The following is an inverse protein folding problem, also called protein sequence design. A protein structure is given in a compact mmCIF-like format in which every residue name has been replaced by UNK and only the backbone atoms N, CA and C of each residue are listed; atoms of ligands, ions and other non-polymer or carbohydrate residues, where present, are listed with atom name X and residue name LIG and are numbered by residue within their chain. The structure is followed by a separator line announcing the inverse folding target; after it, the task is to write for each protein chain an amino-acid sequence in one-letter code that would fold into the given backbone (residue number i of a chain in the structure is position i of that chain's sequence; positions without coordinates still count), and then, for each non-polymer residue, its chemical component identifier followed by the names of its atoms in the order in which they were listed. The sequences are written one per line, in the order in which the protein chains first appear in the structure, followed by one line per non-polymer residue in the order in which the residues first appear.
data_IF_447069033018
#
_entry.id   IF_447069033018
#
_cell.length_a   1.000
_cell.length_b   1.000
_cell.length_c   1.000
_cell.angle_alpha   90.00
_cell.angle_beta   90.00
_cell.angle_gamma   90.00
#
_symmetry.space_group_name_H-M   'P 1'
#
loop_
_entity.id
_entity.type
_entity.pdbx_description
1 polymer ?
#
# COMPACT_ATOMS: atom_id res chain seq x y z
N UNK A 1 -65.57 44.90 -8.78
CA UNK A 1 -64.73 43.93 -8.04
C UNK A 1 -63.48 43.11 -9.00
N UNK A 2 -62.35 43.67 -8.76
CA UNK A 2 -61.44 43.01 -9.49
C UNK A 2 -59.92 43.54 -8.63
N UNK A 3 -59.74 42.82 -7.23
CA UNK A 3 -58.52 43.27 -6.64
C UNK A 3 -57.48 42.91 -7.15
N UNK A 4 -56.74 43.94 -7.77
CA UNK A 4 -55.18 42.99 -7.89
C UNK A 4 -53.48 43.17 -6.99
N UNK A 5 -53.52 41.72 -6.43
CA UNK A 5 -52.56 41.83 -5.49
C UNK A 5 -51.21 41.64 -6.12
N UNK A 6 -50.52 43.14 -5.35
CA UNK A 6 -48.88 42.74 -5.86
C UNK A 6 -48.32 41.53 -5.20
N UNK A 7 -47.97 40.68 -5.83
CA UNK A 7 -46.59 39.75 -5.08
C UNK A 7 -45.06 40.27 -5.16
N UNK A 8 -45.02 41.03 -3.98
CA UNK A 8 -43.56 40.94 -3.50
C UNK A 8 -42.50 39.54 -3.59
N UNK A 9 -42.07 40.09 -5.09
CA UNK A 9 -40.70 38.98 -5.21
C UNK A 9 -39.50 39.28 -4.11
N UNK A 10 -39.50 38.84 -3.29
CA UNK A 10 -37.90 38.63 -2.37
C UNK A 10 -36.79 37.81 -2.73
N UNK A 11 -36.12 38.99 -3.43
CA UNK A 11 -34.92 38.40 -4.09
C UNK A 11 -33.64 38.06 -2.82
N UNK A 12 -34.15 36.72 -2.11
CA UNK A 12 -32.96 36.31 -2.01
C UNK A 12 -31.57 35.91 -2.35
N UNK A 13 -30.76 36.59 -2.30
CA UNK A 13 -29.47 36.39 -2.63
C UNK A 13 -28.91 35.13 -2.10
N UNK A 14 -28.95 33.67 -2.65
CA UNK A 14 -28.48 32.96 -2.22
C UNK A 14 -27.10 32.84 -1.97
N UNK A 15 -26.43 33.35 -1.13
CA UNK A 15 -24.83 32.86 -0.87
C UNK A 15 -24.62 31.64 -0.97
N UNK A 16 -23.58 31.11 -2.38
CA UNK A 16 -23.35 30.05 -2.17
C UNK A 16 -23.10 28.73 -1.08
N UNK A 17 -23.56 27.70 -0.32
CA UNK A 17 -23.76 26.70 0.75
C UNK A 17 -22.19 26.37 0.51
N UNK A 18 -21.55 26.75 1.41
CA UNK A 18 -19.96 26.39 1.44
C UNK A 18 -20.11 24.88 0.98
N UNK A 19 -19.07 25.02 0.49
CA UNK A 19 -18.27 23.38 -0.19
C UNK A 19 -18.56 22.80 0.72
N UNK A 20 -18.51 21.73 0.82
CA UNK A 20 -18.09 20.22 1.63
C UNK A 20 -17.06 20.26 2.29
N UNK A 21 -16.22 20.96 3.33
CA UNK A 21 -15.11 21.21 4.16
C UNK A 21 -15.13 20.20 4.68
N UNK A 22 -16.03 18.70 4.43
CA UNK A 22 -15.53 17.12 4.62
C UNK A 22 -15.31 15.90 3.73
N UNK A 23 -14.88 16.89 2.79
CA UNK A 23 -14.18 15.96 1.46
C UNK A 23 -13.24 15.62 1.95
N UNK A 24 -12.58 14.05 1.76
CA UNK A 24 -11.39 13.54 1.45
C UNK A 24 -11.02 13.25 0.57
N UNK A 25 -9.15 13.58 0.71
CA UNK A 25 -9.09 13.72 -0.98
C UNK A 25 -8.79 12.08 -0.48
N UNK A 26 -8.89 10.84 -1.51
CA UNK A 26 -8.75 9.75 -1.78
C UNK A 26 -7.66 9.32 -2.94
N UNK A 27 -6.35 9.01 -1.76
CA UNK A 27 -5.15 9.13 -2.46
C UNK A 27 -4.20 7.24 -1.95
N UNK A 28 -3.16 7.49 -2.50
CA UNK A 28 -2.74 5.92 -2.84
C UNK A 28 -1.51 6.26 -1.35
N UNK A 29 -1.05 5.14 -0.23
CA UNK A 29 -0.39 5.70 0.64
C UNK A 29 1.38 5.95 0.35
N UNK A 30 1.75 5.27 -0.72
CA UNK A 30 3.00 5.97 -1.42
C UNK A 30 2.73 7.17 -1.66
N UNK A 31 2.07 7.78 -2.36
CA UNK A 31 2.03 8.83 -2.88
C UNK A 31 2.13 9.81 -1.59
N UNK A 32 1.21 9.65 -0.57
CA UNK A 32 1.25 10.51 0.25
C UNK A 32 2.47 10.73 1.14
N UNK A 33 3.52 9.32 0.97
CA UNK A 33 4.81 9.08 1.66
C UNK A 33 6.18 10.21 0.51
N UNK A 34 5.36 9.87 -0.88
CA UNK A 34 6.14 10.88 -1.80
C UNK A 34 6.48 12.57 -1.63
N UNK A 35 5.09 12.84 -1.47
CA UNK A 35 4.63 14.19 -1.26
C UNK A 35 4.60 14.66 0.24
N UNK A 36 4.68 14.35 1.65
CA UNK A 36 3.99 15.03 2.34
C UNK A 36 3.75 16.17 2.61
N UNK A 37 4.58 17.13 2.27
CA UNK A 37 4.68 18.61 2.51
C UNK A 37 3.09 19.13 2.13
N UNK A 38 2.86 18.43 0.81
CA UNK A 38 1.66 19.26 0.01
C UNK A 38 0.56 18.55 0.41
N UNK A 39 0.14 17.87 1.45
CA UNK A 39 -0.90 17.34 2.05
C UNK A 39 -0.90 17.55 3.19
N UNK A 40 -0.25 18.88 3.67
CA UNK A 40 -0.41 18.80 4.82
C UNK A 40 -1.49 19.79 5.52
N UNK A 41 -2.45 19.63 7.12
CA UNK A 41 -3.64 19.87 6.98
C UNK A 41 -4.68 19.07 5.84
N UNK A 42 -4.28 18.14 4.98
CA UNK A 42 -5.33 17.92 4.17
C UNK A 42 -6.37 16.48 4.59
N UNK A 43 -7.39 16.37 4.96
CA UNK A 43 -8.23 15.34 5.06
C UNK A 43 -7.98 14.04 4.12
N UNK A 44 -7.53 13.04 4.17
CA UNK A 44 -7.03 11.68 3.55
C UNK A 44 -7.82 10.66 3.58
N UNK A 45 -7.95 9.91 2.87
CA UNK A 45 -8.82 8.81 2.75
C UNK A 45 -7.80 7.57 1.72
N UNK A 46 -7.43 6.62 2.69
CA UNK A 46 -6.48 5.45 1.50
C UNK A 46 -6.75 3.95 2.42
N UNK A 47 -6.73 3.12 1.31
CA UNK A 47 -6.58 1.83 1.73
C UNK A 47 -5.23 1.26 2.80
N UNK A 48 -5.30 0.13 3.02
CA UNK A 48 -4.13 0.01 3.47
C UNK A 48 -4.12 -1.65 4.63
N UNK A 49 -2.71 -1.83 4.72
CA UNK A 49 -3.04 -3.46 5.17
C UNK A 49 -2.36 -3.38 7.13
N UNK A 50 -2.94 -3.78 8.29
CA UNK A 50 -2.93 -3.16 9.17
C UNK A 50 -1.10 -4.30 9.61
N UNK A 51 -0.54 -3.53 10.49
CA UNK A 51 0.78 -4.13 10.77
C UNK A 51 0.38 -4.45 12.23
N UNK A 52 0.57 -3.66 13.40
CA UNK A 52 0.66 -3.84 14.75
C UNK A 52 0.54 -2.31 15.31
N UNK A 53 0.12 -1.95 16.66
CA UNK A 53 0.01 -1.52 17.31
C UNK A 53 1.95 -0.65 17.52
N UNK A 54 2.30 0.28 17.60
CA UNK A 54 3.32 0.59 18.01
C UNK A 54 3.76 1.67 19.47
N UNK A 55 4.50 2.20 19.65
CA UNK A 55 5.04 3.38 20.84
C UNK A 55 6.18 4.45 19.93
N UNK A 56 5.85 4.55 18.89
CA UNK A 56 7.09 5.67 18.56
C UNK A 56 6.27 7.04 18.79
N UNK A 57 6.88 7.54 19.56
CA UNK A 57 6.20 8.98 19.30
C UNK A 57 6.88 10.59 20.07
N UNK A 58 6.69 11.58 18.87
CA UNK A 58 7.71 12.16 18.55
C UNK A 58 6.93 13.96 19.20
N UNK A 59 6.62 13.78 20.80
CA UNK A 59 5.95 14.96 21.15
C UNK A 59 6.61 16.29 21.34
N UNK A 60 8.04 16.32 21.06
CA UNK A 60 7.96 17.68 20.71
C UNK A 60 7.95 18.09 19.36
N UNK A 61 7.75 17.13 18.47
CA UNK A 61 7.99 17.33 16.57
C UNK A 61 6.09 17.59 15.98
N UNK A 62 5.32 16.40 17.12
CA UNK A 62 4.00 16.13 16.44
C UNK A 62 2.87 16.34 17.87
N UNK A 63 1.85 16.51 17.16
CA UNK A 63 0.82 16.72 18.37
C UNK A 63 0.65 15.53 18.96
N UNK A 64 0.65 14.55 19.13
CA UNK A 64 0.51 12.94 19.27
C UNK A 64 1.23 12.85 20.41
N UNK A 65 0.51 12.43 21.49
CA UNK A 65 1.19 11.65 22.68
C UNK A 65 0.51 10.72 22.81
N UNK A 66 1.42 9.47 23.86
CA UNK A 66 1.16 8.29 23.98
C UNK A 66 -0.44 7.98 24.96
N UNK A 67 -1.00 9.04 25.85
CA UNK A 67 -1.66 8.95 26.77
C UNK A 67 -3.25 9.32 25.91
N UNK A 68 -2.91 10.17 24.51
CA UNK A 68 -4.16 10.79 24.07
C UNK A 68 -4.08 9.62 22.91
N UNK A 69 -3.36 9.12 22.19
CA UNK A 69 -3.31 8.08 20.90
C UNK A 69 -3.01 6.96 20.92
N UNK A 70 -3.08 6.51 20.12
CA UNK A 70 -2.84 4.69 19.61
C UNK A 70 -2.07 4.92 18.62
N UNK A 71 -1.36 4.44 18.23
CA UNK A 71 -0.13 4.46 16.75
C UNK A 71 0.03 3.34 16.48
N UNK A 72 -0.49 3.23 15.39
CA UNK A 72 -0.68 2.24 14.15
C UNK A 72 0.24 1.87 13.12
N UNK A 73 0.84 1.09 12.89
CA UNK A 73 1.80 0.64 11.59
C UNK A 73 1.09 0.00 10.31
N UNK A 74 1.27 0.50 9.30
CA UNK A 74 0.63 -0.33 8.06
C UNK A 74 1.25 -0.68 6.93
N UNK A 75 0.85 -1.45 6.25
CA UNK A 75 1.21 -1.97 4.22
C UNK A 75 1.04 -0.78 3.92
N UNK A 76 1.60 -0.22 2.75
CA UNK A 76 0.45 0.34 1.63
C UNK A 76 0.24 -1.01 1.00
N UNK A 77 -1.57 -1.04 -0.11
CA UNK A 77 -1.90 -1.99 -0.76
C UNK A 77 -1.04 -3.04 -1.98
N UNK A 78 0.30 -2.19 -2.12
CA UNK A 78 0.82 -2.84 -3.12
C UNK A 78 2.15 -3.77 -2.69
N UNK A 79 2.32 -3.55 -1.56
CA UNK A 79 3.17 -4.26 -0.37
C UNK A 79 3.36 -5.48 -0.73
N UNK A 80 4.12 -6.48 -1.17
CA UNK A 80 4.11 -8.00 -0.89
C UNK A 80 4.78 -8.38 -0.03
N UNK A 81 4.46 -8.31 1.03
CA UNK A 81 4.59 -8.78 2.42
C UNK A 81 4.72 -10.04 2.81
N UNK A 82 5.22 -11.13 2.03
CA UNK A 82 5.75 -11.91 1.87
C UNK A 82 7.29 -12.05 0.75
N UNK A 83 7.82 -10.38 0.83
CA UNK A 83 9.15 -10.17 0.64
C UNK A 83 10.00 -9.69 1.89
N UNK A 84 10.51 -10.08 1.83
CA UNK A 84 11.89 -9.12 3.14
C UNK A 84 11.89 -7.48 3.18
N UNK A 85 12.55 -7.74 1.78
CA UNK A 85 12.70 -6.32 1.27
C UNK A 85 11.68 -5.09 2.21
N UNK A 86 10.21 -5.44 1.25
CA UNK A 86 8.82 -5.16 0.97
C UNK A 86 8.32 -4.94 2.65
N UNK A 87 8.54 -6.04 3.41
CA UNK A 87 7.65 -5.95 4.42
C UNK A 87 8.31 -4.98 5.54
N UNK A 88 9.36 -5.03 5.11
CA UNK A 88 10.36 -3.82 6.47
C UNK A 88 9.86 -2.67 6.08
N UNK A 89 9.29 -2.06 4.53
CA UNK A 89 8.96 -0.87 4.59
C UNK A 89 7.17 -0.73 4.82
N UNK A 90 7.15 -0.85 6.24
CA UNK A 90 5.16 -0.02 6.66
C UNK A 90 5.62 1.23 6.92
N UNK A 91 4.99 1.81 7.69
CA UNK A 91 4.34 2.87 7.61
C UNK A 91 4.06 3.33 8.90
N UNK A 92 4.93 3.97 9.63
CA UNK A 92 4.48 4.19 11.25
C UNK A 92 3.55 5.21 11.61
N UNK A 93 3.24 6.00 11.02
CA UNK A 93 2.62 7.12 11.35
C UNK A 93 1.41 7.94 11.41
N UNK A 94 0.45 6.56 11.42
CA UNK A 94 -0.85 6.76 11.94
C UNK A 94 -1.48 6.49 13.28
N UNK A 95 -2.05 7.86 14.07
CA UNK A 95 -2.33 7.82 14.97
C UNK A 95 -3.89 8.27 15.24
N UNK A 96 -4.36 7.12 16.12
CA UNK A 96 -5.86 7.07 16.78
C UNK A 96 -6.29 7.80 18.21
N UNK A 97 -6.91 8.61 18.00
CA UNK A 97 -7.33 9.27 19.36
C UNK A 97 -8.41 7.38 20.30
N UNK A 98 -7.57 8.08 21.35
CA UNK A 98 -8.27 6.72 22.41
C UNK A 98 -9.41 6.69 22.84
N UNK A 99 -10.01 7.94 22.58
CA UNK A 99 -11.12 8.27 23.38
C UNK A 99 -12.48 8.45 22.06
N UNK A 100 -12.39 7.62 21.54
CA UNK A 100 -12.83 7.26 19.95
C UNK A 100 -13.86 5.63 20.29
N UNK A 101 -15.16 6.06 20.06
CA UNK A 101 -16.10 4.61 20.19
C UNK A 101 -15.65 3.41 19.45
N UNK A 102 -14.96 3.70 18.37
CA UNK A 102 -14.57 2.90 17.41
C UNK A 102 -13.38 2.43 18.17
N UNK A 103 -12.45 2.79 18.79
CA UNK A 103 -11.29 2.33 18.83
C UNK A 103 -11.04 0.94 19.74
N UNK A 104 -11.92 0.06 20.22
CA UNK A 104 -11.91 -1.12 20.86
C UNK A 104 -12.45 -2.13 19.45
N UNK A 105 -13.50 -1.40 18.64
CA UNK A 105 -13.39 -2.11 17.16
C UNK A 105 -11.94 -2.33 16.36
N UNK A 106 -11.20 -1.46 16.71
CA UNK A 106 -9.79 -0.79 15.72
C UNK A 106 -8.89 -2.17 16.55
N UNK A 107 -9.14 -1.83 17.52
CA UNK A 107 -7.87 -2.85 18.36
C UNK A 107 -8.50 -4.26 18.27
N UNK A 108 -9.47 -4.45 17.73
CA UNK A 108 -9.66 -5.92 17.42
C UNK A 108 -9.26 -6.55 15.82
N UNK A 109 -9.38 -5.53 15.38
CA UNK A 109 -8.87 -5.20 13.57
C UNK A 109 -7.04 -6.57 13.56
N UNK A 110 -7.44 -8.35 12.93
CA UNK A 110 -6.45 -8.63 13.44
C UNK A 110 -5.39 -8.05 12.28
N UNK A 111 -4.48 -8.50 12.59
CA UNK A 111 -3.00 -8.18 12.03
C UNK A 111 -3.32 -8.94 10.31
N UNK A 112 -1.97 -8.43 9.53
CA UNK A 112 -2.23 -8.60 7.70
C UNK A 112 -4.47 -8.17 7.14
N UNK A 113 -4.90 -7.55 8.08
CA UNK A 113 -6.38 -7.31 7.25
C UNK A 113 -6.12 -5.96 6.62
N UNK A 114 -7.55 -5.74 5.59
CA UNK A 114 -7.58 -4.93 4.82
C UNK A 114 -8.20 -3.91 5.46
N UNK A 115 -8.07 -2.25 5.64
CA UNK A 115 -8.55 -1.19 6.15
C UNK A 115 -8.79 -0.43 5.43
N UNK A 116 -9.52 0.46 4.86
CA UNK A 116 -10.05 1.88 4.40
C UNK A 116 -9.89 2.77 5.81
N UNK A 117 -9.21 3.81 5.38
CA UNK A 117 -8.73 4.77 6.67
C UNK A 117 -9.11 6.02 6.37
N UNK A 118 -9.91 6.97 7.20
CA UNK A 118 -9.83 8.53 7.18
C UNK A 118 -9.33 9.24 8.06
N UNK A 119 -8.72 10.05 7.88
CA UNK A 119 -7.70 11.40 8.50
C UNK A 119 -7.33 12.31 8.05
N UNK A 120 -6.30 12.99 8.72
CA UNK A 120 -5.78 14.09 8.88
C UNK A 120 -4.41 14.00 8.83
N UNK A 121 -3.48 14.34 7.89
CA UNK A 121 -1.64 14.72 7.77
C UNK A 121 -1.94 15.97 8.43
N UNK A 122 -0.93 15.62 10.17
CA UNK A 122 -1.07 16.94 10.85
C UNK A 122 0.21 17.68 11.12
N UNK A 123 1.22 16.87 10.63
CA UNK A 123 2.70 17.53 10.72
C UNK A 123 3.42 16.16 9.38
N UNK A 124 4.33 16.97 8.85
CA UNK A 124 4.94 16.21 7.37
C UNK A 124 6.62 16.16 8.20
N UNK A 125 6.66 15.95 9.29
CA UNK A 125 8.28 16.14 10.19
C UNK A 125 8.84 14.71 9.89
N UNK A 126 10.02 15.27 9.72
CA UNK A 126 11.25 14.17 9.05
C UNK A 126 10.82 13.68 7.59
N UNK A 127 10.15 14.23 6.58
CA UNK A 127 9.79 14.05 5.64
C UNK A 127 9.03 12.98 5.20
N UNK A 128 8.06 12.64 6.56
CA UNK A 128 7.01 11.59 6.20
C UNK A 128 5.44 12.33 6.84
N UNK A 129 4.70 11.71 6.37
CA UNK A 129 3.45 12.08 6.72
C UNK A 129 3.07 11.92 8.30
N UNK A 130 2.44 12.49 9.08
CA UNK A 130 1.99 12.21 10.70
C UNK A 130 -0.04 11.97 10.36
N UNK A 131 -0.29 10.94 10.53
CA UNK A 131 -2.22 11.08 10.12
C UNK A 131 -2.64 11.05 11.32
N UNK A 132 -3.56 12.16 11.70
CA UNK A 132 -4.14 11.62 12.70
C UNK A 132 -5.69 10.77 12.15
N UNK A 133 -6.14 9.57 12.90
CA UNK A 133 -7.26 9.03 12.28
C UNK A 133 -8.61 9.09 12.96
N UNK A 134 -9.82 9.66 11.88
CA UNK A 134 -10.96 9.86 12.37
C UNK A 134 -11.67 8.86 12.49
N UNK A 135 -11.46 7.72 11.62
CA UNK A 135 -12.69 6.64 11.08
C UNK A 135 -11.77 5.76 10.63
N UNK A 136 -12.00 4.49 10.60
CA UNK A 136 -11.66 3.46 9.85
C UNK A 136 -12.64 2.06 9.36
N UNK A 137 -13.02 1.20 8.48
CA UNK A 137 -13.62 0.55 8.09
C UNK A 137 -12.78 -0.81 7.53
N UNK A 138 -13.26 -2.38 7.87
CA UNK A 138 -12.65 -3.03 7.80
C UNK A 138 -12.96 -3.55 5.83
N UNK A 139 -12.11 -3.69 5.10
CA UNK A 139 -12.47 -3.92 4.03
C UNK A 139 -12.82 -5.69 3.33
N UNK A 140 -12.16 -6.56 4.21
CA UNK A 140 -12.16 -7.90 4.48
C UNK A 140 -12.32 -8.85 5.24
N UNK A 141 -12.74 -9.80 5.86
CA UNK A 141 -12.43 -10.27 7.27
C UNK A 141 -11.15 -11.44 6.54
N UNK A 142 -10.88 -12.13 5.43
CA UNK A 142 -9.65 -12.51 4.60
C UNK A 142 -8.61 -11.70 4.94
N UNK A 143 -7.39 -12.17 5.41
CA UNK A 143 -6.48 -11.81 6.14
C UNK A 143 -5.53 -12.66 5.85
N UNK A 144 -3.95 -12.63 5.79
CA UNK A 144 -2.41 -13.61 6.42
C UNK A 144 -2.90 -13.68 8.04
N UNK A 145 -2.83 -14.73 8.20
CA UNK A 145 -2.30 -15.37 9.83
C UNK A 145 -0.76 -15.63 9.53
N UNK A 146 -0.21 -15.50 10.86
CA UNK A 146 1.58 -16.17 10.48
C UNK A 146 1.49 -17.18 10.00
N UNK A 147 0.54 -18.51 10.08
CA UNK A 147 1.11 -19.69 9.43
C UNK A 147 0.71 -19.64 7.88
N UNK A 148 0.13 -18.78 7.06
CA UNK A 148 0.04 -18.76 5.89
C UNK A 148 0.56 -18.02 5.06
N UNK A 149 1.55 -16.70 6.38
CA UNK A 149 2.51 -15.59 6.01
C UNK A 149 3.63 -16.66 5.71
N UNK A 150 3.93 -17.25 6.71
CA UNK A 150 5.01 -17.98 7.11
C UNK A 150 5.21 -19.18 6.00
N UNK A 151 4.29 -19.82 5.73
CA UNK A 151 4.17 -20.79 4.52
C UNK A 151 3.97 -19.97 2.71
N UNK A 152 3.68 -18.54 2.71
CA UNK A 152 4.50 -17.55 1.73
C UNK A 152 5.41 -17.70 1.06
N UNK A 153 5.95 -16.76 2.60
CA UNK A 153 7.52 -16.64 2.64
C UNK A 153 8.36 -17.65 2.48
N UNK A 154 8.35 -18.82 2.65
CA UNK A 154 8.79 -19.48 2.19
C UNK A 154 8.56 -20.66 1.05
N UNK A 155 7.80 -20.38 0.65
CA UNK A 155 7.26 -20.80 -0.67
C UNK A 155 7.53 -19.73 -1.80
N UNK A 156 7.68 -18.63 -1.35
CA UNK A 156 8.17 -17.45 -1.91
C UNK A 156 10.19 -17.42 -2.14
N UNK A 157 10.67 -18.23 -1.11
CA UNK A 157 11.77 -17.89 -0.99
C UNK A 157 12.28 -19.41 -2.02
N UNK A 158 11.72 -20.46 -1.93
CA UNK A 158 12.06 -21.52 -2.70
C UNK A 158 12.15 -21.51 -4.07
N UNK A 159 10.78 -20.59 -4.74
CA UNK A 159 10.59 -20.15 -5.48
C UNK A 159 11.77 -19.47 -5.94
N UNK A 160 12.34 -18.30 -5.55
CA UNK A 160 13.47 -17.52 -6.26
C UNK A 160 14.55 -18.36 -5.95
N UNK A 161 15.28 -19.61 -5.15
CA UNK A 161 16.20 -20.31 -5.00
C UNK A 161 15.87 -21.52 -6.34
N UNK A 162 14.80 -21.40 -7.41
CA UNK A 162 14.66 -22.64 -8.05
C UNK A 162 14.64 -23.74 -7.26
N UNK A 163 13.96 -23.54 -6.23
CA UNK A 163 13.56 -25.20 -5.72
C UNK A 163 12.03 -25.31 -5.93
N UNK A 164 12.00 -25.20 -7.34
CA UNK A 164 10.12 -25.24 -7.39
C UNK A 164 9.18 -26.37 -6.66
N UNK A 165 9.82 -27.57 -6.44
CA UNK A 165 9.07 -28.89 -5.74
C UNK A 165 9.10 -27.95 -4.27
N UNK A 166 9.55 -27.67 -3.30
CA UNK A 166 9.91 -26.63 -2.67
C UNK A 166 8.74 -25.75 -2.64
N UNK A 167 8.57 -24.97 -3.31
CA UNK A 167 7.91 -23.65 -3.31
C UNK A 167 6.78 -24.57 -3.91
N UNK A 168 6.45 -25.37 -4.36
CA UNK A 168 4.56 -26.15 -4.62
C UNK A 168 4.51 -26.68 -2.99
N UNK A 169 5.46 -27.59 -2.40
CA UNK A 169 4.68 -27.86 -1.38
C UNK A 169 4.38 -26.63 0.02
N UNK A 170 5.27 -25.75 0.06
CA UNK A 170 5.05 -24.77 0.86
C UNK A 170 3.52 -23.80 0.95
N UNK A 171 3.60 -23.50 -0.81
CA UNK A 171 2.56 -23.01 -0.90
C UNK A 171 1.24 -23.59 -1.00
N UNK A 172 1.21 -24.93 -1.57
CA UNK A 172 -0.67 -25.90 -1.17
C UNK A 172 -0.48 -25.74 0.49
N UNK A 173 0.02 -25.70 1.37
CA UNK A 173 -0.48 -25.25 2.41
C UNK A 173 -1.29 -24.07 2.84
N UNK A 174 -0.82 -22.99 2.13
CA UNK A 174 -1.60 -21.92 2.01
C UNK A 174 -3.30 -22.12 1.48
N UNK A 175 -4.49 -21.51 2.14
CA UNK A 175 -5.71 -21.56 1.76
C UNK A 175 -6.23 -20.75 1.04
N UNK A 176 -6.69 -20.69 -0.41
CA UNK A 176 -7.31 -19.72 -1.13
C UNK A 176 -8.90 -18.94 -0.38
N UNK A 177 -9.01 -19.53 0.71
CA UNK A 177 -10.00 -18.92 1.45
C UNK A 177 -9.87 -17.99 2.03
N UNK A 178 -8.72 -18.05 2.99
CA UNK A 178 -7.85 -16.87 3.92
C UNK A 178 -7.27 -15.58 3.26
N UNK A 179 -6.75 -15.85 2.20
CA UNK A 179 -6.15 -15.29 1.48
C UNK A 179 -7.29 -14.10 0.98
N UNK A 180 -6.86 -12.21 1.04
CA UNK A 180 -7.05 -11.13 0.21
C UNK A 180 -6.79 -11.55 -1.24
N UNK A 181 -7.75 -10.72 -2.31
CA UNK A 181 -7.86 -10.89 -3.63
C UNK A 181 -6.46 -11.06 -4.58
N UNK A 182 -5.56 -9.90 -3.85
CA UNK A 182 -4.19 -9.48 -4.58
C UNK A 182 -3.22 -10.44 -4.04
N UNK A 183 -3.24 -11.22 -2.87
CA UNK A 183 -2.26 -11.82 -2.31
C UNK A 183 -2.76 -13.65 -2.99
N UNK A 184 -3.71 -13.66 -3.15
CA UNK A 184 -4.51 -14.69 -3.91
C UNK A 184 -3.85 -15.14 -5.39
N UNK A 185 -3.90 -13.87 -5.96
CA UNK A 185 -3.03 -14.03 -7.19
C UNK A 185 -2.18 -14.02 -7.25
N UNK A 186 -0.87 -13.56 -6.05
CA UNK A 186 0.45 -14.11 -6.47
C UNK A 186 0.51 -15.26 -5.67
N UNK A 187 0.00 -15.80 -5.24
CA UNK A 187 -0.05 -17.27 -4.57
C UNK A 187 -0.50 -18.32 -5.63
N UNK A 188 -1.01 -18.24 -6.38
CA UNK A 188 -1.26 -19.14 -7.40
C UNK A 188 -0.64 -18.69 -8.89
N UNK A 189 -0.14 -17.57 -9.36
CA UNK A 189 0.87 -17.00 -10.06
C UNK A 189 2.27 -17.85 -9.44
N UNK A 190 2.36 -17.78 -8.70
CA UNK A 190 3.89 -19.20 -8.32
C UNK A 190 3.76 -20.02 -8.59
N UNK A 191 2.49 -20.72 -7.81
CA UNK A 191 2.28 -22.00 -7.76
C UNK A 191 1.99 -22.60 -9.44
N UNK A 192 1.39 -21.66 -10.57
CA UNK A 192 1.58 -22.03 -11.50
C UNK A 192 2.61 -21.54 -12.37
N UNK A 193 3.65 -21.33 -11.97
CA UNK A 193 4.60 -20.69 -12.78
C UNK A 193 5.60 -21.78 -12.41
N UNK A 194 6.33 -22.56 -10.69
CA UNK A 194 6.37 -23.77 -10.85
C UNK A 194 5.89 -24.79 -11.24
N UNK A 195 4.61 -25.46 -11.03
CA UNK A 195 4.02 -26.37 -11.26
C UNK A 195 4.53 -26.24 -13.11
N UNK A 196 4.29 -25.66 -13.96
CA UNK A 196 4.48 -25.25 -15.27
C UNK A 196 5.89 -26.00 -15.76
N UNK A 197 6.97 -25.31 -14.48
CA UNK A 197 8.63 -25.38 -14.99
C UNK A 197 8.77 -26.93 -14.32
N UNK A 198 8.24 -27.57 -13.38
CA UNK A 198 8.28 -29.74 -13.07
C UNK A 198 7.69 -30.43 -13.76
N UNK A 199 6.66 -29.61 -14.96
CA UNK A 199 6.02 -30.47 -16.23
C UNK A 199 4.52 -30.80 -15.27
N UNK A 200 4.18 -30.08 -14.37
CA UNK A 200 2.68 -30.73 -13.98
C UNK A 200 1.67 -29.79 -14.12
N UNK A 201 1.39 -29.97 -15.64
CA UNK A 201 0.56 -29.28 -16.72
C UNK A 201 -0.48 -29.27 -16.22
N UNK A 202 -1.49 -29.92 -16.17
CA UNK A 202 -2.56 -29.56 -15.12
C UNK A 202 -2.71 -29.08 -14.11
N UNK A 203 -1.70 -29.13 -12.87
CA UNK A 203 -1.41 -28.41 -11.79
C UNK A 203 -1.50 -26.67 -12.26
N UNK A 204 -0.36 -26.79 -13.20
CA UNK A 204 -0.38 -25.14 -14.44
C UNK A 204 -1.47 -24.32 -14.36
N UNK A 205 -2.01 -24.99 -15.25
CA UNK A 205 -3.20 -24.42 -15.70
C UNK A 205 -4.28 -24.18 -14.89
N UNK A 206 -4.71 -25.05 -13.93
CA UNK A 206 -5.72 -24.87 -12.82
C UNK A 206 -5.32 -23.30 -12.22
N UNK A 207 -3.98 -23.52 -11.75
CA UNK A 207 -3.47 -22.30 -10.72
C UNK A 207 -3.28 -21.17 -11.89
N UNK A 208 -2.72 -20.71 -12.88
CA UNK A 208 -2.92 -20.10 -13.49
C UNK A 208 -4.18 -19.79 -14.12
N UNK A 209 -5.43 -20.09 -14.08
CA UNK A 209 -6.75 -19.92 -14.46
C UNK A 209 -7.14 -18.75 -13.07
N UNK A 210 -7.02 -19.47 -11.73
CA UNK A 210 -7.30 -19.01 -10.72
C UNK A 210 -6.57 -17.68 -10.28
N UNK A 211 -5.63 -17.24 -11.14
CA UNK A 211 -4.78 -15.84 -10.90
C UNK A 211 -5.00 -15.11 -11.86
N UNK A 212 -5.49 -15.62 -13.13
CA UNK A 212 -6.30 -14.51 -14.19
C UNK A 212 -7.77 -14.10 -14.05
N UNK A 213 -8.33 -14.91 -13.27
CA UNK A 213 -9.51 -14.34 -12.20
C UNK A 213 -9.51 -12.90 -12.03
N UNK A 214 -8.37 -12.84 -11.19
CA UNK A 214 -7.79 -11.64 -10.61
C UNK A 214 -7.28 -10.55 -11.43
N UNK A 215 -6.27 -11.20 -12.38
CA UNK A 215 -5.72 -10.29 -13.48
C UNK A 215 -5.53 -10.85 -15.17
N UNK A 216 -6.83 -10.83 -15.43
CA UNK A 216 -7.01 -11.34 -17.05
C UNK A 216 -5.93 -11.09 -17.61
N UNK A 217 -4.57 -10.03 -17.83
CA UNK A 217 -3.96 -9.73 -18.92
C UNK A 217 -2.70 -10.03 -18.31
N UNK A 218 -2.19 -10.75 -17.54
CA UNK A 218 -1.06 -11.36 -17.37
C UNK A 218 -0.65 -12.46 -18.32
N UNK A 219 0.42 -11.90 -19.12
CA UNK A 219 0.82 -12.58 -20.58
C UNK A 219 1.78 -13.82 -19.96
N UNK A 220 2.49 -14.12 -18.58
CA UNK A 220 2.96 -15.26 -18.20
C UNK A 220 1.70 -16.38 -18.30
N UNK A 221 0.60 -16.15 -17.40
CA UNK A 221 0.23 -17.38 -16.74
C UNK A 221 -1.37 -17.48 -18.41
N UNK A 222 -1.18 -16.78 -19.43
CA UNK A 222 -1.39 -16.87 -20.69
C UNK A 222 -0.54 -17.97 -21.35
N UNK A 223 0.30 -17.86 -21.44
CA UNK A 223 1.54 -18.68 -22.05
C UNK A 223 1.55 -20.26 -21.54
N UNK A 224 1.53 -20.10 -19.64
CA UNK A 224 0.80 -21.40 -19.43
C UNK A 224 -0.03 -22.14 -20.10
N UNK A 225 -1.08 -21.14 -20.24
CA UNK A 225 -2.62 -21.82 -20.45
C UNK A 225 -2.44 -21.96 -21.62
N UNK A 226 -1.90 -21.40 -23.20
CA UNK A 226 -1.87 -21.91 -24.39
C UNK A 226 -0.42 -23.09 -24.20
N UNK A 227 0.08 -23.73 -23.36
CA UNK A 227 0.94 -24.66 -23.49
C UNK A 227 2.36 -24.07 -23.90
N UNK A 228 2.73 -22.19 -23.85
CA UNK A 228 3.94 -22.03 -24.49
C UNK A 228 4.52 -21.74 -23.08
N UNK A 229 5.74 -22.05 -23.47
CA UNK A 229 6.81 -21.56 -22.35
C UNK A 229 6.80 -19.91 -22.26
N UNK A 230 5.96 -19.48 -20.82
CA UNK A 230 6.63 -18.50 -20.19
C UNK A 230 7.48 -17.72 -20.59
N UNK A 231 7.82 -16.68 -20.41
CA UNK A 231 8.88 -16.31 -20.68
C UNK A 231 10.07 -15.83 -19.34
N UNK A 232 11.08 -16.81 -19.30
CA UNK A 232 12.09 -17.19 -18.25
C UNK A 232 11.34 -16.57 -16.65
N UNK A 233 11.52 -17.52 -15.97
CA UNK A 233 11.49 -17.51 -14.26
C UNK A 233 13.34 -16.24 -13.75
N UNK A 234 13.00 -15.57 -14.60
CA UNK A 234 13.77 -14.41 -14.29
C UNK A 234 13.51 -13.53 -13.00
N UNK A 235 13.75 -14.59 -11.94
CA UNK A 235 13.50 -14.17 -10.76
C UNK A 235 13.21 -12.41 -10.48
N UNK A 236 11.89 -11.83 -10.18
CA UNK A 236 11.39 -10.53 -9.98
C UNK A 236 12.62 -9.82 -9.81
N UNK A 237 13.73 -9.22 -10.20
CA UNK A 237 15.02 -8.86 -10.19
C UNK A 237 14.66 -7.13 -10.26
N UNK A 238 14.03 -6.84 -10.17
CA UNK A 238 14.15 -4.98 -10.48
C UNK A 238 13.07 -4.66 -11.87
N UNK A 239 12.22 -4.29 -11.75
CA UNK A 239 11.94 -2.73 -11.96
C UNK A 239 10.26 -2.31 -11.47
N UNK A 240 10.78 -1.60 -10.42
CA UNK A 240 9.36 -0.55 -10.07
C UNK A 240 9.73 0.57 -11.32
N UNK A 241 8.78 0.47 -11.79
CA UNK A 241 8.79 1.43 -13.20
C UNK A 241 8.18 2.84 -12.35
N UNK A 242 9.44 3.59 -11.93
CA UNK A 242 9.63 5.10 -11.20
C UNK A 242 9.61 5.99 -12.46
N UNK A 243 8.14 6.56 -12.80
CA UNK A 243 8.49 7.75 -13.32
C UNK A 243 9.66 8.16 -14.41
N UNK A 244 9.31 8.80 -15.05
CA UNK A 244 10.71 9.35 -16.10
C UNK A 244 10.96 10.36 -15.31
N UNK A 245 12.17 10.63 -15.53
CA UNK A 245 12.96 11.60 -16.14
C UNK A 245 13.01 12.52 -17.20
N UNK A 246 12.11 13.36 -17.01
CA UNK A 246 12.58 14.53 -18.30
C UNK A 246 13.34 15.83 -17.27
N UNK A 247 14.24 15.89 -17.58
CA UNK A 247 15.01 17.21 -17.12
C UNK A 247 16.22 17.49 -18.25
N UNK A 248 16.45 18.70 -18.94
CA UNK A 248 17.06 19.13 -19.70
C UNK A 248 17.90 20.02 -18.95
N UNK A 249 19.38 19.74 -19.01
CA UNK A 249 20.00 21.12 -19.08
C UNK A 249 20.93 22.02 -17.67
N UNK A 250 22.53 21.50 -17.42
CA UNK A 250 22.93 22.69 -17.06
C UNK A 250 24.49 22.33 -17.62
N UNK A 251 24.88 23.06 -18.60
CA UNK A 251 26.27 23.46 -18.70
C UNK A 251 26.73 24.36 -17.33
N UNK A 252 27.91 23.87 -16.68
CA UNK A 252 28.59 24.46 -16.17
C UNK A 252 30.09 24.49 -16.26
N UNK A 253 30.96 25.63 -16.76
CA UNK A 253 31.95 25.43 -17.05
C UNK A 253 33.15 25.44 -15.90
N UNK A 254 33.84 24.51 -16.11
CA UNK A 254 34.86 24.32 -15.37
C UNK A 254 36.43 25.26 -15.68
N UNK A 255 36.38 26.20 -14.64
CA UNK A 255 37.67 26.26 -14.59
C UNK A 255 38.01 26.85 -12.85
N UNK A 256 39.08 26.33 -12.75
CA UNK A 256 39.73 26.60 -11.01
C UNK A 256 40.57 25.41 -10.32
N UNK A 257 41.61 25.05 -11.27
CA UNK A 257 42.65 24.37 -10.97
C UNK A 257 43.42 25.28 -9.56
N UNK A 258 43.72 25.22 -8.85
CA UNK A 258 44.26 26.07 -7.42
C UNK A 258 45.33 24.66 -6.73
N UNK A 259 46.42 24.12 -6.95
CA UNK A 259 47.43 24.01 -5.79
C UNK A 259 47.79 24.80 -4.90
N UNK A 260 47.39 23.92 -4.04
CA UNK A 260 48.17 24.67 -2.12
C UNK A 260 48.81 23.56 -1.62
N UNK A 261 50.02 23.65 -1.48
CA UNK A 261 51.08 22.69 -0.66
C UNK A 261 50.48 23.01 0.24
N UNK A 262 50.62 21.55 0.95
CA UNK A 262 51.08 21.99 2.82
C UNK A 262 52.31 21.06 3.25
N UNK A 263 53.47 21.66 3.65
CA UNK A 263 54.64 21.08 3.80
C UNK A 263 54.86 20.15 5.58
N UNK A 264 55.56 19.38 5.55
CA UNK A 264 55.66 18.72 7.05
C UNK A 264 56.25 19.91 8.52
N UNK A 265 55.66 19.49 9.74
CA UNK A 265 56.33 19.15 10.50
C UNK A 265 55.52 18.27 11.91
#
# INVERSE_FOLDING_TARGET
MRTLLLAALALAAGLPASADDTAFAHLGLRELRENPTSYRNTRVAFKCRVNKTENLYAPFHTPFTAEQHLQVSVWAPETKIFVAKERLDFFPNLFARRNRDWIAAFLEVPRYSWIYVWGEVKSDFGGEPWIEVFDFQRLSDRHHTDATLGATIRGYEAFTKMDLEGALAELSAVSDFDLPRTDRYHVARMKALAAWAVGRDAEAKREAMRALRVRPGDAELRAVLSGTAPRALDGEGGTSGGSGEGEPGKKEEGAGSGEGERGTK
#
